data_IF_188062847565
#
_entry.id   IF_188062847565
#
_cell.length_a   1.000
_cell.length_b   1.000
_cell.length_c   1.000
_cell.angle_alpha   90.00
_cell.angle_beta   90.00
_cell.angle_gamma   90.00
#
_symmetry.space_group_name_H-M   'P 1'
#
loop_
_entity.id
_entity.type
_entity.pdbx_description
1 polymer ?
#
# COMPACT_ATOMS: atom_id res chain seq x y z
N UNK A 1 14.32 -2.65 -19.08
CA UNK A 1 13.30 -2.02 -18.68
C UNK A 1 13.24 -1.17 -18.03
N UNK A 2 12.94 -0.06 -19.06
CA UNK A 2 12.99 1.07 -18.64
C UNK A 2 11.30 1.63 -17.96
N UNK A 3 11.38 1.53 -17.00
CA UNK A 3 10.02 1.95 -16.07
C UNK A 3 9.45 3.55 -16.32
N UNK A 4 10.50 4.29 -17.21
CA UNK A 4 9.80 5.80 -16.95
C UNK A 4 8.82 6.30 -17.57
N UNK A 5 7.76 5.02 -18.23
CA UNK A 5 6.83 5.49 -19.02
C UNK A 5 5.39 5.06 -17.73
N UNK A 6 5.82 4.44 -17.29
CA UNK A 6 4.50 4.10 -16.06
C UNK A 6 4.10 5.49 -15.52
N UNK A 7 3.28 5.98 -15.50
CA UNK A 7 2.61 6.99 -14.20
C UNK A 7 2.24 6.16 -13.11
N UNK A 8 3.30 5.69 -12.39
CA UNK A 8 2.85 5.60 -11.19
C UNK A 8 2.09 6.04 -10.37
N UNK A 9 1.84 7.89 -10.29
CA UNK A 9 0.71 8.61 -9.41
C UNK A 9 -0.25 7.97 -9.83
N UNK A 10 -0.94 7.55 -10.90
CA UNK A 10 -2.16 7.31 -11.79
C UNK A 10 -2.23 6.05 -11.00
N UNK A 11 -1.52 5.29 -11.47
CA UNK A 11 -1.64 3.44 -10.96
C UNK A 11 -1.85 3.60 -9.68
N UNK A 12 -1.14 4.26 -8.42
CA UNK A 12 -1.06 4.82 -6.95
C UNK A 12 -2.36 4.97 -6.56
N UNK A 13 -3.15 6.29 -7.77
CA UNK A 13 -4.54 6.37 -7.53
C UNK A 13 -5.68 5.08 -7.50
N UNK A 14 -5.08 4.83 -8.57
CA UNK A 14 -6.26 3.18 -9.38
C UNK A 14 -6.43 2.19 -8.13
N UNK A 15 -5.29 2.14 -7.92
CA UNK A 15 -5.21 0.90 -7.14
C UNK A 15 -5.17 0.83 -5.81
N UNK A 16 -6.37 1.62 -5.18
CA UNK A 16 -6.33 1.81 -4.36
C UNK A 16 -7.73 1.08 -3.49
N UNK A 17 -7.16 0.38 -2.26
CA UNK A 17 -8.35 -0.74 -1.91
C UNK A 17 -7.64 -2.12 -2.27
N UNK A 18 -6.86 -2.43 -2.99
CA UNK A 18 -5.75 -3.55 -3.30
C UNK A 18 -4.81 -3.50 -2.25
N UNK A 19 -4.45 -5.10 -1.53
CA UNK A 19 -3.50 -6.01 -0.99
C UNK A 19 -2.20 -5.38 -1.35
N UNK A 20 -0.94 -5.52 -0.63
CA UNK A 20 0.48 -4.96 -1.37
C UNK A 20 0.20 -6.69 -2.38
N UNK A 21 -0.30 -7.99 -1.36
CA UNK A 21 -0.10 -9.26 -2.16
C UNK A 21 -0.86 -9.01 -3.67
N UNK A 22 -2.15 -8.66 -3.71
CA UNK A 22 -2.62 -8.71 -4.81
C UNK A 22 -2.25 -7.63 -6.12
N UNK A 23 -1.14 -6.88 -5.55
CA UNK A 23 -0.23 -5.41 -6.45
C UNK A 23 0.91 -6.72 -6.85
N UNK A 24 1.50 -7.60 -6.05
CA UNK A 24 2.56 -7.71 -6.33
C UNK A 24 2.28 -9.55 -7.66
N UNK A 25 0.86 -9.58 -7.28
CA UNK A 25 0.42 -10.87 -7.95
C UNK A 25 0.05 -10.54 -9.47
N UNK A 26 -0.40 -9.19 -9.56
CA UNK A 26 -0.22 -8.55 -10.91
C UNK A 26 0.57 -8.08 -11.63
N UNK A 27 1.77 -7.46 -11.10
CA UNK A 27 3.02 -7.09 -11.63
C UNK A 27 3.47 -8.42 -12.11
N UNK A 28 3.89 -9.46 -11.30
CA UNK A 28 4.27 -10.85 -11.71
C UNK A 28 3.38 -11.48 -13.12
N UNK A 29 1.87 -11.29 -13.11
CA UNK A 29 1.31 -11.78 -14.38
C UNK A 29 1.41 -11.09 -15.11
N UNK A 30 1.49 -9.28 -15.41
CA UNK A 30 1.66 -8.63 -16.26
C UNK A 30 3.10 -8.67 -16.88
N UNK A 31 3.99 -8.82 -15.72
CA UNK A 31 5.39 -9.30 -16.51
C UNK A 31 5.69 -10.25 -17.56
N UNK A 32 5.25 -11.66 -16.89
CA UNK A 32 5.05 -12.98 -17.32
C UNK A 32 4.08 -12.90 -18.90
N UNK A 33 3.17 -12.35 -19.17
CA UNK A 33 2.09 -11.90 -20.17
C UNK A 33 3.23 -11.25 -21.10
N UNK A 34 3.73 -10.52 -20.65
CA UNK A 34 4.80 -10.06 -21.70
C UNK A 34 5.73 -10.36 -22.15
N UNK A 35 6.35 -10.84 -21.29
CA UNK A 35 7.40 -12.45 -21.35
C UNK A 35 7.01 -13.47 -22.48
N UNK A 36 5.81 -13.76 -22.40
CA UNK A 36 5.36 -14.64 -23.44
C UNK A 36 5.20 -14.30 -24.93
N UNK A 37 4.68 -12.90 -24.68
CA UNK A 37 4.46 -12.57 -25.92
C UNK A 37 5.77 -12.03 -26.35
N UNK A 38 6.29 -12.76 -27.26
CA UNK A 38 7.80 -12.14 -27.99
C UNK A 38 8.03 -11.09 -28.92
N UNK A 39 6.91 -10.88 -29.80
CA UNK A 39 6.48 -9.79 -30.57
C UNK A 39 6.16 -8.67 -30.03
N UNK A 40 5.70 -8.17 -29.21
CA UNK A 40 5.22 -7.06 -28.65
C UNK A 40 6.25 -6.05 -28.38
N UNK A 41 6.49 -4.93 -28.07
CA UNK A 41 7.45 -4.18 -28.37
C UNK A 41 7.22 -3.94 -25.72
N UNK A 42 8.21 -4.36 -25.35
CA UNK A 42 8.72 -4.74 -23.94
C UNK A 42 7.85 -3.76 -23.22
N UNK A 43 6.94 -2.79 -23.51
CA UNK A 43 6.85 -1.40 -22.45
C UNK A 43 5.73 -1.96 -22.14
N UNK A 44 5.71 -1.98 -20.94
CA UNK A 44 4.62 -2.01 -20.47
C UNK A 44 3.76 -1.18 -19.64
N UNK A 45 2.75 -0.92 -20.17
CA UNK A 45 1.56 0.28 -19.67
C UNK A 45 1.20 0.36 -18.82
N UNK A 46 0.68 1.53 -18.10
CA UNK A 46 -0.62 1.47 -17.62
C UNK A 46 -1.66 0.75 -17.54
N UNK A 47 -2.04 0.70 -18.64
CA UNK A 47 -3.37 0.09 -18.94
C UNK A 47 -3.15 -1.69 -19.00
N UNK A 48 -1.97 -2.12 -19.19
CA UNK A 48 -1.56 -3.86 -18.79
C UNK A 48 -1.86 -3.83 -17.54
N UNK A 49 -1.86 -3.22 -16.48
CA UNK A 49 -1.72 -3.66 -15.19
C UNK A 49 -2.93 -3.50 -14.83
N UNK A 50 -4.19 -2.49 -14.99
CA UNK A 50 -5.73 -2.02 -14.90
C UNK A 50 -6.60 -3.37 -15.09
N UNK A 51 -6.16 -4.15 -16.23
CA UNK A 51 -6.62 -5.21 -17.12
C UNK A 51 -6.56 -6.40 -15.77
N UNK A 52 -5.88 -6.29 -15.03
CA UNK A 52 -5.38 -7.70 -14.30
C UNK A 52 -5.81 -7.21 -13.23
N UNK A 53 -5.74 -5.82 -12.64
CA UNK A 53 -6.26 -5.40 -11.47
C UNK A 53 -8.01 -5.53 -11.32
N UNK A 54 -8.88 -5.12 -12.18
CA UNK A 54 -10.09 -5.05 -12.74
C UNK A 54 -10.60 -6.81 -12.33
N UNK A 55 -9.50 -7.71 -12.72
CA UNK A 55 -9.98 -9.70 -12.41
C UNK A 55 -10.39 -9.72 -10.54
N UNK A 56 -9.54 -8.70 -9.94
CA UNK A 56 -9.56 -9.29 -8.24
C UNK A 56 -10.51 -8.16 -7.82
N UNK A 57 -11.15 -8.86 -6.73
CA UNK A 57 -11.76 -8.03 -5.93
C UNK A 57 -11.11 -6.91 -4.82
N UNK A 58 -11.12 -5.82 -4.71
CA UNK A 58 -10.77 -5.05 -4.02
C UNK A 58 -10.88 -5.33 -2.26
N UNK A 59 -10.41 -5.19 -1.25
CA UNK A 59 -10.66 -4.72 0.36
C UNK A 59 -11.39 -3.76 0.38
N UNK A 60 -12.03 -3.82 1.09
CA UNK A 60 -13.28 -2.95 1.76
C UNK A 60 -12.84 -2.66 3.14
N UNK A 61 -12.60 -1.35 2.95
CA UNK A 61 -12.44 -0.75 4.31
C UNK A 61 -13.08 -1.03 5.67
N UNK A 62 -14.24 -1.83 5.64
CA UNK A 62 -14.55 -2.54 6.35
C UNK A 62 -14.15 -3.49 7.04
N UNK A 63 -13.62 -4.21 6.16
CA UNK A 63 -12.95 -5.63 6.49
C UNK A 63 -11.40 -5.33 6.81
N UNK A 64 -11.12 -4.27 6.05
CA UNK A 64 -9.55 -3.90 7.01
C UNK A 64 -9.88 -3.30 8.75
N UNK A 65 -11.06 -2.87 8.97
CA UNK A 65 -11.23 -1.86 9.94
C UNK A 65 -11.86 -3.13 10.98
N UNK A 66 -11.95 -4.28 10.66
CA UNK A 66 -12.21 -5.91 11.20
C UNK A 66 -11.15 -6.01 11.69
N UNK A 67 -10.42 -6.33 11.26
CA UNK A 67 -8.49 -6.80 10.97
C UNK A 67 -8.03 -5.92 12.14
N UNK A 68 -7.72 -4.54 11.58
CA UNK A 68 -7.52 -3.74 13.01
C UNK A 68 -8.21 -3.89 14.19
N UNK A 69 -9.70 -4.15 14.28
CA UNK A 69 -10.12 -4.02 15.72
C UNK A 69 -9.83 -5.40 16.01
N UNK A 70 -9.84 -6.64 15.82
CA UNK A 70 -9.39 -7.79 16.17
C UNK A 70 -7.80 -7.57 16.33
N UNK A 71 -7.08 -7.03 15.40
CA UNK A 71 -5.57 -7.27 15.56
C UNK A 71 -5.43 -6.56 16.77
N UNK A 72 -5.78 -5.52 17.49
CA UNK A 72 -5.92 -4.65 18.51
C UNK A 72 -6.37 -5.17 19.72
N UNK A 73 -6.80 -6.31 20.09
CA UNK A 73 -7.37 -7.02 20.94
C UNK A 73 -6.34 -8.62 21.13
N UNK A 74 -5.68 -8.46 20.31
CA UNK A 74 -4.19 -9.83 20.55
C UNK A 74 -3.20 -9.08 21.68
N UNK A 75 -2.36 -9.58 22.14
CA UNK A 75 -1.30 -9.25 23.05
C UNK A 75 -0.31 -8.66 22.52
N UNK A 76 -0.17 -9.02 21.23
CA UNK A 76 0.98 -7.69 20.54
C UNK A 76 0.53 -6.36 19.91
N UNK A 77 -0.74 -6.54 19.47
CA UNK A 77 -1.78 -5.52 19.27
C UNK A 77 -1.39 -4.17 20.55
N UNK A 78 -2.05 -4.81 21.80
CA UNK A 78 -1.78 -4.35 22.83
C UNK A 78 -0.55 -3.73 23.32
N UNK A 79 0.58 -4.00 23.21
CA UNK A 79 2.11 -3.78 23.19
C UNK A 79 2.30 -3.03 22.05
N UNK A 80 1.77 -2.80 20.90
CA UNK A 80 1.95 -1.86 19.59
C UNK A 80 0.98 -0.77 20.16
N UNK A 81 -0.05 -0.51 20.77
CA UNK A 81 -0.60 0.55 20.65
C UNK A 81 0.11 1.22 21.96
N UNK A 82 0.52 0.60 23.44
CA UNK A 82 1.20 1.09 24.12
C UNK A 82 2.70 2.14 23.92
N UNK A 83 2.68 0.97 22.76
CA UNK A 83 4.59 1.91 22.30
C UNK A 83 4.32 2.87 21.59
N UNK A 84 3.02 3.20 20.40
CA UNK A 84 2.36 4.17 19.74
C UNK A 84 2.14 5.47 20.80
N UNK A 85 1.07 5.03 22.04
CA UNK A 85 0.75 6.08 23.20
C UNK A 85 1.80 6.43 23.78
N UNK A 86 2.90 5.96 23.93
CA UNK A 86 4.29 6.33 24.68
C UNK A 86 6.02 7.49 23.60
N UNK A 87 5.24 7.18 22.49
CA UNK A 87 5.78 8.07 21.24
C UNK A 87 5.18 9.50 21.28
N UNK A 88 3.71 8.98 21.01
CA UNK A 88 2.62 9.99 20.67
C UNK A 88 2.57 10.86 21.97
N UNK A 89 3.04 10.75 23.25
CA UNK A 89 3.07 11.67 24.60
C UNK A 89 4.65 12.37 24.69
N UNK A 90 5.19 11.32 23.74
CA UNK A 90 7.03 11.93 23.77
C UNK A 90 6.93 13.26 22.78
N UNK A 91 6.17 13.06 21.41
CA UNK A 91 6.40 13.91 20.43
C UNK A 91 5.66 15.14 20.73
N UNK A 92 4.61 15.38 21.71
CA UNK A 92 4.10 16.51 22.34
C UNK A 92 4.42 17.35 23.23
N UNK A 93 4.99 16.40 23.99
CA UNK A 93 5.97 17.40 25.16
C UNK A 93 7.47 18.16 24.64
N UNK A 94 7.66 17.21 23.66
CA UNK A 94 9.24 18.61 22.84
C UNK A 94 8.02 19.59 22.35
N UNK A 95 7.27 19.50 21.69
CA UNK A 95 7.00 20.56 20.83
C UNK A 95 6.58 21.67 21.99
N UNK A 96 5.84 21.24 23.24
CA UNK A 96 5.71 22.24 24.12
C UNK A 96 6.96 22.72 24.54
N UNK A 97 8.45 22.23 25.03
CA UNK A 97 9.65 22.80 25.37
C UNK A 97 10.06 24.00 24.34
N UNK A 98 9.96 23.53 23.14
CA UNK A 98 10.63 24.73 22.24
C UNK A 98 9.55 25.67 22.28
N UNK A 99 8.96 25.96 22.53
CA UNK A 99 7.33 27.25 22.70
C UNK A 99 7.33 28.32 24.21
N UNK A 100 8.10 27.93 25.33
CA UNK A 100 8.10 28.52 26.33
C UNK A 100 9.53 29.31 26.77
N UNK A 101 10.36 29.21 25.78
CA UNK A 101 11.82 30.15 25.52
C UNK A 101 11.91 31.06 24.27
N UNK A 102 10.85 32.26 24.69
CA UNK A 102 11.06 33.48 23.53
C UNK A 102 10.35 34.54 24.80
#
# INVERSE_FOLDING_TARGET
MNINDVELSILASISKGYTAGQILETIYKVIKIKHEDKYSNNVCTANDFISILGLKTPVFIDEENKIKNWYAKTPNGIKRLKEISQTSVKSTKTSLKTKKGN
#
